data_IF_051992114970
#
_entry.id   IF_051992114970
#
_cell.length_a   1.000
_cell.length_b   1.000
_cell.length_c   1.000
_cell.angle_alpha   90.00
_cell.angle_beta   90.00
_cell.angle_gamma   90.00
#
_symmetry.space_group_name_H-M   'P 1'
#
loop_
_entity.id
_entity.type
_entity.pdbx_description
1 polymer ?
#
# COMPACT_ATOMS: atom_id res chain seq x y z
N UNK A 1 0.24 23.28 2.41
CA UNK A 1 0.59 22.05 2.91
C UNK A 1 0.35 21.17 1.74
N UNK A 2 -0.17 20.74 0.94
CA UNK A 2 -0.28 19.70 -0.10
C UNK A 2 0.48 19.69 -0.85
N UNK A 3 0.60 21.25 -1.10
CA UNK A 3 1.80 21.68 -2.00
C UNK A 3 2.78 21.34 -2.22
N UNK A 4 3.84 21.28 -0.83
CA UNK A 4 5.13 20.79 -0.98
C UNK A 4 5.30 19.37 -0.72
N UNK A 5 4.31 18.58 -0.37
CA UNK A 5 4.37 16.79 -0.61
C UNK A 5 3.99 16.55 -2.30
N UNK A 6 3.22 17.47 -2.73
CA UNK A 6 3.44 17.19 -4.60
C UNK A 6 4.80 17.36 -5.08
N UNK A 7 4.97 18.42 -4.93
CA UNK A 7 6.24 18.81 -4.91
C UNK A 7 7.86 17.64 -4.74
N UNK A 8 7.72 17.12 -3.72
CA UNK A 8 8.66 16.40 -2.84
C UNK A 8 8.25 15.08 -4.09
N UNK A 9 6.85 14.78 -4.21
CA UNK A 9 6.35 13.91 -4.80
C UNK A 9 6.97 13.81 -6.50
N UNK A 10 7.16 14.95 -7.02
CA UNK A 10 7.11 15.41 -8.08
C UNK A 10 9.15 14.97 -8.23
N UNK A 11 9.86 15.59 -7.47
CA UNK A 11 11.10 15.64 -7.49
C UNK A 11 11.53 14.07 -7.25
N UNK A 12 11.02 13.42 -6.59
CA UNK A 12 11.28 11.96 -6.50
C UNK A 12 10.78 11.11 -7.52
N UNK A 13 9.67 11.32 -8.71
CA UNK A 13 9.87 10.53 -9.41
C UNK A 13 10.87 11.08 -10.89
N UNK A 14 11.07 12.32 -10.77
CA UNK A 14 12.22 12.72 -11.47
C UNK A 14 13.21 11.94 -11.17
N UNK A 15 13.44 11.98 -10.12
CA UNK A 15 15.13 11.26 -9.77
C UNK A 15 15.32 10.00 -10.00
N UNK A 16 14.35 9.21 -9.44
CA UNK A 16 13.92 7.77 -10.20
C UNK A 16 14.09 7.84 -11.76
N UNK A 17 13.47 7.93 -12.02
CA UNK A 17 13.72 8.21 -13.70
C UNK A 17 14.72 8.62 -14.19
N UNK A 18 15.59 9.76 -13.63
CA UNK A 18 17.03 10.02 -14.13
C UNK A 18 18.05 9.02 -13.63
N UNK A 19 18.10 8.69 -12.85
CA UNK A 19 18.95 8.00 -12.59
C UNK A 19 19.33 6.31 -12.57
N UNK A 20 17.81 6.09 -13.41
CA UNK A 20 17.47 4.93 -13.19
C UNK A 20 17.46 3.82 -11.52
N UNK A 21 17.06 4.27 -11.02
CA UNK A 21 17.17 3.69 -9.57
C UNK A 21 15.40 3.61 -8.89
N UNK A 22 14.88 2.66 -8.22
CA UNK A 22 13.77 2.66 -8.25
C UNK A 22 13.92 3.46 -6.50
N UNK A 23 12.56 4.07 -6.07
CA UNK A 23 12.91 4.47 -4.77
C UNK A 23 10.96 4.13 -4.39
N UNK A 24 11.36 3.59 -3.55
CA UNK A 24 10.15 2.70 -2.44
C UNK A 24 9.98 4.19 -1.43
N UNK A 25 8.62 4.33 -1.49
CA UNK A 25 8.14 5.64 -0.60
C UNK A 25 7.04 5.10 0.50
N UNK A 26 7.35 5.00 1.64
CA UNK A 26 5.85 4.57 2.75
C UNK A 26 5.19 5.60 3.14
N UNK A 27 3.65 5.47 3.07
CA UNK A 27 2.86 7.02 3.11
C UNK A 27 1.87 6.20 4.08
N UNK A 28 1.50 6.50 4.73
CA UNK A 28 0.08 6.85 5.58
C UNK A 28 -0.93 7.22 4.76
N UNK A 29 -2.19 6.79 4.82
CA UNK A 29 -3.43 6.39 4.38
C UNK A 29 -4.24 7.49 5.20
N UNK A 30 -5.37 8.55 4.60
CA UNK A 30 -6.25 9.02 5.67
C UNK A 30 -7.24 8.13 6.65
N UNK A 31 -6.88 8.32 7.56
CA UNK A 31 -8.03 8.05 8.51
C UNK A 31 -9.48 7.58 8.39
N UNK A 32 -9.76 8.59 7.15
CA UNK A 32 -10.98 8.14 6.36
C UNK A 32 -11.63 6.52 6.47
N UNK A 33 -10.47 5.90 5.34
CA UNK A 33 -10.61 4.30 5.62
C UNK A 33 -11.32 3.76 6.90
N UNK A 34 -11.19 4.12 7.99
CA UNK A 34 -11.31 3.54 9.36
C UNK A 34 -12.89 3.67 9.57
N UNK A 35 -13.47 4.82 8.85
CA UNK A 35 -15.05 4.75 8.98
C UNK A 35 -15.93 3.81 7.94
N UNK A 36 -14.83 3.14 6.99
CA UNK A 36 -15.91 2.46 5.95
C UNK A 36 -16.16 1.17 6.70
N UNK A 37 -17.43 0.72 5.74
CA UNK A 37 -17.77 -1.02 6.17
C UNK A 37 -16.73 -1.87 5.87
N UNK A 38 -16.20 -1.66 4.68
CA UNK A 38 -15.03 -2.17 4.07
C UNK A 38 -14.15 -1.30 4.10
N UNK A 39 -12.78 -1.89 5.18
CA UNK A 39 -11.72 -1.20 5.38
C UNK A 39 -10.32 -1.49 4.49
N UNK A 40 -10.73 -2.32 3.64
CA UNK A 40 -9.81 -2.04 2.70
C UNK A 40 -9.42 -0.73 1.90
N UNK A 41 -7.99 -0.67 1.69
CA UNK A 41 -7.44 0.96 0.97
C UNK A 41 -7.74 0.89 -0.70
N UNK A 42 -8.24 1.74 -1.04
CA UNK A 42 -8.72 2.35 -1.97
C UNK A 42 -7.33 3.42 -2.76
N UNK A 43 -7.09 3.93 -4.13
CA UNK A 43 -6.32 4.76 -4.47
C UNK A 43 -6.66 6.05 -3.70
N UNK A 44 -8.11 6.55 -3.75
CA UNK A 44 -8.75 7.61 -3.16
C UNK A 44 -7.99 7.99 -1.48
N UNK A 45 -7.24 6.67 -0.72
CA UNK A 45 -7.15 7.63 0.72
C UNK A 45 -5.95 7.99 0.82
N UNK A 46 -5.59 7.78 -0.18
CA UNK A 46 -3.90 8.45 -0.73
C UNK A 46 -3.51 10.08 -1.11
N UNK A 47 -5.18 10.66 -1.16
CA UNK A 47 -5.66 12.10 -1.52
C UNK A 47 -5.02 12.84 -0.83
N UNK A 48 -4.43 12.95 0.75
CA UNK A 48 -4.04 13.93 1.11
C UNK A 48 -2.64 13.97 1.36
N UNK A 49 -1.91 12.79 0.67
CA UNK A 49 -0.67 12.61 0.45
C UNK A 49 0.24 13.16 -0.92
N UNK A 50 -0.74 14.81 -1.20
CA UNK A 50 -0.24 14.95 -2.27
C UNK A 50 -0.45 14.57 -3.70
N UNK A 51 0.72 14.70 -4.64
CA UNK A 51 0.28 13.84 -5.54
C UNK A 51 0.85 12.72 -6.43
N UNK A 52 1.24 11.93 -4.69
CA UNK A 52 1.81 10.60 -4.93
C UNK A 52 0.95 9.32 -5.66
N UNK A 53 -0.29 9.86 -5.91
CA UNK A 53 -1.24 8.92 -6.19
C UNK A 53 -1.18 8.86 -8.08
N UNK A 54 -0.94 10.21 -8.22
CA UNK A 54 -0.44 10.59 -9.64
C UNK A 54 0.73 10.40 -9.96
N UNK A 55 2.14 10.47 -9.15
CA UNK A 55 3.04 10.29 -9.42
C UNK A 55 3.90 9.34 -9.66
N UNK A 56 3.62 8.62 -8.90
CA UNK A 56 3.65 6.77 -8.44
C UNK A 56 3.61 5.46 -9.48
N UNK A 57 4.23 4.94 -9.94
CA UNK A 57 4.17 3.68 -10.72
C UNK A 57 3.48 2.44 -10.34
N UNK A 58 3.97 2.79 -9.40
CA UNK A 58 3.41 1.18 -8.68
C UNK A 58 2.59 1.51 -7.58
N UNK A 59 2.02 1.66 -7.00
CA UNK A 59 1.20 1.28 -5.11
C UNK A 59 0.36 0.46 -4.68
N UNK A 60 1.21 -0.22 -4.02
CA UNK A 60 0.81 -1.21 -3.12
C UNK A 60 -0.01 -0.79 -1.63
N UNK A 61 -0.54 -1.20 -1.58
CA UNK A 61 -1.65 -1.09 -0.09
C UNK A 61 -1.55 -2.30 0.62
N UNK A 62 -1.17 -2.42 2.05
CA UNK A 62 -0.95 -3.67 2.90
C UNK A 62 -2.40 -3.54 3.74
N UNK A 63 -3.23 -4.16 3.56
CA UNK A 63 -4.46 -5.07 4.67
C UNK A 63 -4.15 -5.86 5.51
N UNK A 64 -4.75 -6.05 6.93
CA UNK A 64 -4.65 -7.26 7.50
C UNK A 64 -6.01 -7.24 8.30
N UNK A 65 -7.07 -8.32 7.91
CA UNK A 65 -8.40 -8.44 8.09
C UNK A 65 -8.14 -8.42 10.21
N UNK A 66 -7.51 -9.10 10.25
CA UNK A 66 -7.51 -9.44 11.89
C UNK A 66 -7.31 -8.45 12.91
N UNK A 67 -6.32 -7.36 12.03
CA UNK A 67 -6.49 -5.62 12.60
C UNK A 67 -8.06 -5.73 13.24
N UNK A 68 -8.70 -5.78 11.85
CA UNK A 68 -10.32 -5.24 12.43
C UNK A 68 -11.55 -5.88 12.76
N UNK A 69 -10.97 -7.46 12.52
CA UNK A 69 -11.75 -8.39 12.69
C UNK A 69 -11.56 -9.47 13.78
N UNK A 70 -11.22 -8.65 15.25
CA UNK A 70 -10.14 -10.03 16.16
C UNK A 70 -11.16 -11.36 16.62
N UNK A 71 -12.61 -11.26 16.15
CA UNK A 71 -13.55 -12.72 16.65
C UNK A 71 -13.01 -13.74 14.80
N UNK A 72 -12.33 -13.25 13.96
CA UNK A 72 -12.24 -13.98 12.92
C UNK A 72 -11.39 -15.11 12.98
N UNK A 73 -11.17 -16.37 13.38
CA UNK A 73 -10.66 -17.65 13.61
C UNK A 73 -9.83 -17.52 12.59
N UNK A 74 -10.59 -17.23 11.32
CA UNK A 74 -9.57 -17.92 9.72
C UNK A 74 -8.62 -17.16 9.44
N UNK A 75 -8.52 -15.64 9.88
CA UNK A 75 -7.74 -14.88 9.24
C UNK A 75 -6.17 -14.49 9.63
N UNK A 76 -5.80 -14.86 10.94
CA UNK A 76 -5.07 -14.60 11.98
C UNK A 76 -3.28 -14.71 11.42
N UNK A 77 -2.69 -13.55 11.42
CA UNK A 77 -1.38 -13.85 10.95
C UNK A 77 -1.35 -13.95 9.14
N UNK A 78 -2.44 -13.19 8.58
CA UNK A 78 -2.59 -13.29 6.95
C UNK A 78 -2.34 -11.95 6.84
N UNK A 79 -1.72 -11.46 5.77
CA UNK A 79 -1.73 -10.09 4.94
C UNK A 79 -1.88 -9.78 3.44
N UNK A 80 -3.08 -8.81 3.32
CA UNK A 80 -3.33 -8.72 1.51
C UNK A 80 -2.01 -7.39 1.34
N UNK A 81 -0.88 -7.82 -0.18
CA UNK A 81 -0.93 -7.04 -0.79
C UNK A 81 -1.83 -6.29 -1.70
N UNK A 82 -2.03 -4.76 -1.67
CA UNK A 82 -3.18 -4.79 -2.65
C UNK A 82 -2.37 -3.98 -3.85
N UNK A 83 -1.81 -4.68 -5.00
CA UNK A 83 -1.45 -3.55 -6.00
C UNK A 83 -2.92 -2.93 -6.61
N UNK A 84 -2.72 -1.91 -6.15
CA UNK A 84 -4.25 -0.46 -6.70
C UNK A 84 -3.90 0.31 -7.46
N UNK A 85 -2.14 0.21 -8.05
CA UNK A 85 -2.19 0.77 -9.10
C UNK A 85 -0.66 0.24 -9.75
N UNK A 86 -0.77 0.01 -11.23
CA UNK A 86 0.99 -0.56 -11.60
C UNK A 86 0.50 0.06 -13.44
N UNK A 87 1.55 1.24 -13.51
CA UNK A 87 1.83 1.89 -14.92
C UNK A 87 2.07 0.24 -16.06
N UNK A 88 3.04 -0.55 -15.49
CA UNK A 88 3.22 -1.31 -16.38
C UNK A 88 3.09 -2.81 -16.02
N UNK A 89 1.55 -3.16 -15.98
CA UNK A 89 1.70 -4.49 -15.71
C UNK A 89 0.10 -4.37 -14.98
N UNK A 90 -0.36 -5.52 -14.51
CA UNK A 90 -1.59 -5.60 -14.05
C UNK A 90 -1.77 -5.36 -12.80
N UNK A 91 -3.37 -4.79 -12.50
CA UNK A 91 -3.88 -4.89 -10.52
C UNK A 91 -3.30 -6.81 -10.42
N UNK A 92 -3.42 -6.41 -8.68
CA UNK A 92 -3.71 -8.02 -8.64
C UNK A 92 -3.48 -7.86 -6.98
N UNK A 93 -3.98 -8.73 -5.78
CA UNK A 93 -3.98 -9.05 -4.79
C UNK A 93 -3.32 -10.01 -4.44
N UNK A 94 -2.33 -9.99 -3.63
CA UNK A 94 -1.38 -11.39 -3.07
C UNK A 94 -1.92 -11.34 -1.08
N UNK A 95 -2.34 -12.48 -1.05
CA UNK A 95 -2.35 -12.98 0.38
C UNK A 95 -1.18 -13.27 0.77
N UNK A 96 -0.54 -13.31 2.00
CA UNK A 96 0.79 -13.91 2.89
C UNK A 96 0.80 -13.86 4.13
N UNK A 97 1.83 -14.95 4.31
CA UNK A 97 1.75 -15.17 6.14
C UNK A 97 2.34 -13.79 6.24
N UNK A 98 1.94 -13.34 7.53
CA UNK A 98 2.44 -12.37 8.37
C UNK A 98 2.82 -12.85 10.00
N UNK A 99 4.32 -13.12 10.18
CA UNK A 99 4.53 -13.39 11.31
C UNK A 99 4.96 -11.84 11.76
N UNK A 100 3.85 -11.34 12.83
CA UNK A 100 4.39 -10.22 13.78
C UNK A 100 5.37 -10.20 14.42
N UNK A 101 5.91 -11.03 15.11
CA UNK A 101 6.90 -11.10 16.20
C UNK A 101 8.50 -11.02 15.31
N UNK A 102 8.19 -11.44 14.06
CA UNK A 102 9.74 -11.44 12.98
C UNK A 102 9.49 -10.00 12.35
N UNK A 103 8.24 -9.44 12.15
CA UNK A 103 8.03 -8.55 11.04
C UNK A 103 7.79 -8.80 9.94
N UNK A 104 8.04 -10.63 9.48
CA UNK A 104 8.23 -11.30 7.76
C UNK A 104 6.81 -11.58 7.39
N UNK A 105 7.46 -11.09 5.93
CA UNK A 105 5.86 -12.04 5.54
C UNK A 105 6.60 -12.91 4.46
N UNK A 106 5.97 -13.80 3.89
CA UNK A 106 6.23 -15.39 3.34
C UNK A 106 5.10 -15.36 2.76
N UNK A 107 5.65 -16.48 1.78
CA UNK A 107 4.49 -16.58 0.46
C UNK A 107 3.25 -17.65 1.52
N UNK A 108 2.22 -17.42 0.89
CA UNK A 108 1.62 -19.16 1.35
C UNK A 108 1.84 -20.12 0.14
N UNK A 109 2.43 -20.95 1.01
CA UNK A 109 2.99 -22.44 0.31
C UNK A 109 2.02 -22.77 -0.46
N UNK A 110 2.40 -22.41 -1.99
CA UNK A 110 1.36 -23.63 -2.99
C UNK A 110 1.49 -25.52 -2.11
N UNK A 111 0.54 -25.76 -2.36
CA UNK A 111 0.47 -26.75 -2.29
C UNK A 111 0.05 -27.51 -3.21
#
# INVERSE_FOLDING_TARGET
INNELGRISRILKLNAQKNAIPWLVACQLNRKVEYRENKRPILSDLRDSGNLEQDADLVIMLYRDEMYNQNSLDNGGLADLLVRKNRHGPLAELTTRFEKEIMKFSALDSL
#
